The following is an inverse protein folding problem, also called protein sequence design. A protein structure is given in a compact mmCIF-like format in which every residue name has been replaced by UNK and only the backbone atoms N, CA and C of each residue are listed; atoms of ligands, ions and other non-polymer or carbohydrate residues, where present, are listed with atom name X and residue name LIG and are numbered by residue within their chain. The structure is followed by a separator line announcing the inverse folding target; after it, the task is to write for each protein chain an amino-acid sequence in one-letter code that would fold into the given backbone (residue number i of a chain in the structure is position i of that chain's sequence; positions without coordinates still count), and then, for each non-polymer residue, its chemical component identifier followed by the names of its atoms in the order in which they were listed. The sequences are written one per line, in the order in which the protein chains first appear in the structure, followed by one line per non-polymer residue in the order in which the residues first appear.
data_IF_169676213022
#
_entry.id   IF_169676213022
#
_cell.length_a   1.000
_cell.length_b   1.000
_cell.length_c   1.000
_cell.angle_alpha   90.00
_cell.angle_beta   90.00
_cell.angle_gamma   90.00
#
_symmetry.space_group_name_H-M   'P 1'
#
loop_
_entity.id
_entity.type
_entity.pdbx_description
1 polymer ?
#
# COMPACT_ATOMS: atom_id res chain seq x y z
N UNK A 1 1.62 20.62 -35.18
CA UNK A 1 1.75 20.91 -33.80
C UNK A 1 1.21 19.89 -33.35
N UNK A 2 1.81 18.42 -32.97
CA UNK A 2 0.44 17.32 -32.01
C UNK A 2 0.06 17.69 -31.37
N UNK A 3 -1.27 17.19 -30.87
CA UNK A 3 -1.75 17.89 -29.76
C UNK A 3 -1.47 17.37 -28.26
N UNK A 4 -1.16 18.46 -27.41
CA UNK A 4 -0.32 18.59 -26.48
C UNK A 4 -1.40 17.39 -25.43
N UNK A 5 -0.72 16.19 -24.77
CA UNK A 5 -1.08 14.96 -24.38
C UNK A 5 -1.36 15.52 -22.56
N UNK A 6 -2.45 14.87 -22.88
CA UNK A 6 -3.26 15.39 -21.26
C UNK A 6 -3.62 13.82 -20.54
N UNK A 7 -3.04 14.17 -19.11
CA UNK A 7 -3.45 13.24 -18.04
C UNK A 7 -3.73 13.87 -16.98
N UNK A 8 -4.61 13.14 -16.23
CA UNK A 8 -5.72 13.08 -15.55
C UNK A 8 -5.40 12.34 -14.33
N UNK A 9 -5.14 12.68 -13.43
CA UNK A 9 -4.96 12.55 -11.81
C UNK A 9 -6.38 12.30 -10.95
N UNK A 10 -7.00 11.53 -10.67
CA UNK A 10 -8.03 11.55 -10.21
C UNK A 10 -8.41 10.61 -8.30
N UNK A 11 -8.50 11.68 -7.62
CA UNK A 11 -8.45 11.35 -6.14
C UNK A 11 -9.46 11.24 -5.29
N UNK A 12 -9.28 10.55 -4.09
CA UNK A 12 -10.72 11.42 -3.30
C UNK A 12 -11.34 12.33 -2.89
N UNK A 13 -12.11 12.78 -2.96
CA UNK A 13 -12.04 14.81 -1.78
C UNK A 13 -11.97 14.21 -1.01
N UNK A 14 -11.57 13.47 -0.31
CA UNK A 14 -11.27 13.31 1.71
C UNK A 14 -10.09 13.31 1.52
N UNK A 15 -8.85 12.85 0.27
CA UNK A 15 -7.61 12.31 0.08
C UNK A 15 -6.57 13.70 1.15
N UNK A 16 -5.74 13.67 1.55
CA UNK A 16 -5.14 14.56 2.32
C UNK A 16 -3.77 14.67 1.14
N UNK A 17 -3.86 15.09 0.05
CA UNK A 17 -3.16 14.99 -1.40
C UNK A 17 -1.89 15.57 -1.16
N UNK A 18 -2.09 17.09 -0.40
CA UNK A 18 -1.07 18.03 -0.94
C UNK A 18 -0.27 17.66 1.01
N UNK A 19 -0.60 16.75 1.18
CA UNK A 19 -0.04 16.74 3.06
C UNK A 19 0.94 15.75 2.61
N UNK A 20 0.67 14.97 2.01
CA UNK A 20 1.92 13.71 1.97
C UNK A 20 2.83 13.99 0.75
N UNK A 21 4.24 13.54 0.81
CA UNK A 21 5.07 13.34 -0.58
C UNK A 21 4.78 12.42 -1.02
N UNK A 22 4.34 12.50 -1.82
CA UNK A 22 3.79 11.14 -2.65
C UNK A 22 4.75 11.36 -4.02
N UNK A 23 5.32 10.34 -4.48
CA UNK A 23 6.11 9.96 -5.71
C UNK A 23 5.08 10.78 -7.22
N UNK A 24 4.32 10.65 -6.88
CA UNK A 24 3.20 10.97 -7.96
C UNK A 24 3.23 12.65 -8.25
N UNK A 25 4.00 13.56 -6.86
CA UNK A 25 3.98 15.19 -6.77
C UNK A 25 5.26 15.34 -7.90
N UNK A 26 5.92 14.33 -7.84
CA UNK A 26 7.30 14.33 -8.56
C UNK A 26 7.07 14.02 -10.01
N UNK A 27 6.28 13.60 -10.63
CA UNK A 27 5.98 13.17 -11.66
C UNK A 27 5.26 14.24 -12.02
N UNK A 28 4.41 14.56 -11.51
CA UNK A 28 3.37 15.62 -12.00
C UNK A 28 4.45 16.94 -12.36
N UNK A 29 5.22 17.48 -11.82
CA UNK A 29 6.47 18.24 -11.71
C UNK A 29 7.16 17.70 -13.21
N UNK A 30 7.71 16.81 -13.30
CA UNK A 30 8.33 15.89 -14.49
C UNK A 30 7.59 16.19 -15.67
N UNK A 31 6.29 15.97 -15.57
CA UNK A 31 5.42 15.54 -17.02
C UNK A 31 5.07 17.36 -17.01
N UNK A 32 4.94 18.16 -16.17
CA UNK A 32 4.49 19.64 -16.80
C UNK A 32 5.65 20.23 -17.30
N UNK A 33 6.67 20.08 -16.61
CA UNK A 33 8.22 20.63 -17.52
C UNK A 33 8.01 20.16 -18.92
N UNK A 34 7.78 18.72 -19.30
CA UNK A 34 7.70 17.97 -20.52
C UNK A 34 6.69 19.09 -21.70
N UNK A 35 6.06 19.92 -21.09
CA UNK A 35 5.04 20.51 -21.68
C UNK A 35 4.06 19.13 -21.65
N UNK A 36 3.88 18.44 -21.01
CA UNK A 36 2.48 17.76 -20.69
C UNK A 36 1.45 18.13 -19.59
N UNK A 37 -0.06 18.30 -20.32
CA UNK A 37 -1.08 18.74 -18.94
C UNK A 37 -1.49 17.82 -18.30
N UNK A 38 -1.14 18.13 -17.13
CA UNK A 38 -1.57 17.57 -15.82
C UNK A 38 -2.76 18.19 -15.07
N UNK A 39 -4.17 17.65 -14.95
CA UNK A 39 -5.20 17.70 -14.70
C UNK A 39 -5.43 17.15 -13.10
N UNK A 40 -5.49 17.87 -12.13
CA UNK A 40 -6.14 16.98 -10.81
C UNK A 40 -7.45 17.08 -10.79
N UNK A 41 -8.34 15.89 -10.53
CA UNK A 41 -9.75 16.29 -10.30
C UNK A 41 -10.15 15.42 -8.78
N UNK A 42 -11.29 15.64 -8.35
CA UNK A 42 -11.77 14.60 -7.92
C UNK A 42 -13.18 14.83 -7.83
N UNK A 43 -14.25 15.19 -8.04
CA UNK A 43 -15.60 15.37 -8.71
C UNK A 43 -15.20 14.20 -10.09
N UNK A 44 -15.88 13.31 -9.69
CA UNK A 44 -16.02 12.47 -10.76
C UNK A 44 -17.65 12.26 -11.95
N UNK A 45 -18.21 13.41 -11.10
CA UNK A 45 -19.48 13.24 -12.26
C UNK A 45 -19.65 14.38 -13.62
N UNK A 46 -17.99 15.13 -13.26
CA UNK A 46 -17.62 16.05 -14.55
C UNK A 46 -16.28 15.12 -15.56
N UNK A 47 -17.06 15.29 -16.60
CA UNK A 47 -16.11 14.35 -17.36
C UNK A 47 -15.37 15.42 -17.74
N UNK A 48 -13.86 14.81 -17.96
CA UNK A 48 -12.63 15.44 -18.18
C UNK A 48 -12.16 14.64 -19.78
N UNK A 49 -11.92 15.62 -20.59
CA UNK A 49 -11.12 14.81 -21.69
C UNK A 49 -9.39 14.68 -21.52
N UNK A 50 -8.85 13.05 -22.05
CA UNK A 50 -7.86 13.18 -21.30
C UNK A 50 -7.21 11.62 -21.96
N UNK A 51 -5.70 11.46 -22.20
CA UNK A 51 -5.30 10.55 -22.63
C UNK A 51 -4.95 9.33 -21.85
N UNK A 52 -4.54 9.58 -20.92
CA UNK A 52 -4.26 8.80 -20.26
C UNK A 52 -4.73 9.34 -18.52
N UNK A 53 -5.64 8.41 -17.70
CA UNK A 53 -6.00 8.51 -16.04
C UNK A 53 -4.99 7.98 -15.28
N UNK A 54 -4.74 8.09 -14.25
CA UNK A 54 -3.62 7.63 -12.80
C UNK A 54 -4.90 7.89 -11.69
N UNK A 55 -5.36 6.58 -11.20
CA UNK A 55 -6.54 6.67 -10.15
C UNK A 55 -4.98 7.14 -8.81
N UNK A 56 -5.68 7.83 -8.21
CA UNK A 56 -4.70 7.84 -6.82
C UNK A 56 -5.85 8.30 -5.70
N UNK A 57 -6.79 7.25 -4.96
CA UNK A 57 -7.59 7.39 -4.45
C UNK A 57 -7.75 7.32 -2.94
N UNK A 58 -5.85 6.76 -2.58
CA UNK A 58 -6.06 6.73 -1.38
C UNK A 58 -6.79 5.50 -0.59
N UNK A 59 -7.41 4.53 -1.10
CA UNK A 59 -8.29 3.86 -0.74
C UNK A 59 -7.76 2.03 -0.67
N UNK A 60 -7.99 1.32 0.13
CA UNK A 60 -8.00 -0.35 -0.06
C UNK A 60 -8.47 -0.56 -0.92
N UNK A 61 -9.73 -0.36 -1.57
CA UNK A 61 -11.02 -0.70 -2.38
C UNK A 61 -11.56 0.40 -3.01
N UNK A 62 -11.54 0.51 -4.22
CA UNK A 62 -12.07 1.49 -5.41
C UNK A 62 -13.23 1.25 -5.52
N UNK A 63 -14.25 2.74 -5.08
CA UNK A 63 -15.83 2.44 -4.81
C UNK A 63 -16.54 2.16 -6.67
N UNK A 64 -17.16 1.82 -6.66
CA UNK A 64 -17.86 1.06 -8.22
C UNK A 64 -17.81 3.01 -8.86
N UNK A 65 -18.46 3.93 -8.47
CA UNK A 65 -18.73 5.41 -8.91
C UNK A 65 -17.11 5.53 -9.39
N UNK A 66 -16.35 5.37 -9.00
CA UNK A 66 -14.79 5.65 -9.56
C UNK A 66 -14.72 4.53 -10.41
N UNK A 67 -14.79 3.24 -10.63
CA UNK A 67 -14.69 2.26 -11.62
C UNK A 67 -15.48 2.12 -13.05
N UNK A 68 -16.89 2.90 -12.63
CA UNK A 68 -17.50 3.80 -13.88
C UNK A 68 -17.12 4.88 -14.53
N UNK A 69 -16.00 5.41 -13.88
CA UNK A 69 -16.04 6.45 -14.47
C UNK A 69 -14.76 6.22 -15.13
N UNK A 70 -13.82 5.40 -14.74
CA UNK A 70 -12.41 4.99 -15.27
C UNK A 70 -12.79 4.11 -16.61
N UNK A 71 -14.01 3.26 -16.37
CA UNK A 71 -14.27 2.77 -17.64
C UNK A 71 -14.59 3.41 -19.04
N UNK A 72 -15.20 4.86 -18.96
CA UNK A 72 -15.12 6.30 -19.82
C UNK A 72 -13.94 6.44 -20.69
N UNK A 73 -12.47 6.06 -20.38
CA UNK A 73 -11.24 6.59 -20.64
C UNK A 73 -10.58 5.01 -21.60
N UNK A 74 -10.22 5.35 -22.42
CA UNK A 74 -9.31 4.46 -23.24
C UNK A 74 -8.30 4.02 -22.45
N UNK A 75 -7.28 4.65 -21.53
CA UNK A 75 -6.02 4.40 -21.02
C UNK A 75 -5.82 4.74 -19.62
N UNK A 76 -5.82 3.47 -18.95
CA UNK A 76 -6.25 4.29 -17.58
C UNK A 76 -5.37 3.06 -16.85
N UNK A 77 -4.19 3.66 -16.23
CA UNK A 77 -3.16 3.05 -15.00
C UNK A 77 -3.92 2.73 -13.73
N UNK A 78 -3.10 1.16 -14.23
CA UNK A 78 -3.48 0.12 -12.98
C UNK A 78 -5.24 0.20 -12.64
N UNK A 79 -5.83 0.07 -13.65
CA UNK A 79 -7.48 -0.02 -14.44
C UNK A 79 -7.87 -1.21 -13.26
N UNK A 80 -7.20 -2.44 -13.41
CA UNK A 80 -8.36 -3.71 -12.93
C UNK A 80 -7.71 -3.56 -11.02
N UNK A 81 -6.85 -2.89 -10.78
CA UNK A 81 -6.51 -3.12 -9.11
C UNK A 81 -7.27 -1.98 -8.38
N UNK A 82 -8.73 -2.98 -8.25
CA UNK A 82 -9.78 -2.77 -7.88
C UNK A 82 -9.76 -2.87 -6.00
N UNK A 83 -9.27 -3.28 -5.31
CA UNK A 83 -8.90 -4.15 -3.71
C UNK A 83 -7.27 -4.45 -3.58
N UNK A 84 -7.00 -3.44 -2.56
CA UNK A 84 -5.13 -4.03 -2.50
C UNK A 84 -5.33 -4.27 -0.89
N UNK A 85 -6.26 -4.95 -0.59
CA UNK A 85 -6.51 -5.21 1.50
C UNK A 85 -5.74 -6.80 1.02
N UNK A 86 -5.08 -7.11 2.29
CA UNK A 86 -3.60 -7.94 2.31
C UNK A 86 -4.56 -9.67 1.68
N UNK A 87 -5.61 -10.03 1.99
CA UNK A 87 -6.17 -10.69 1.78
C UNK A 87 -6.01 -11.36 0.47
N UNK A 88 -6.09 -9.79 -0.22
CA UNK A 88 -6.54 -10.31 -1.86
C UNK A 88 -5.13 -10.05 -2.81
N UNK A 89 -4.15 -9.18 -2.06
CA UNK A 89 -2.65 -8.96 -3.05
C UNK A 89 -1.70 -9.82 -2.22
N UNK A 90 -1.82 -10.66 -0.93
CA UNK A 90 -0.77 -11.43 -0.39
C UNK A 90 -0.66 -12.86 -1.11
N UNK A 91 0.26 -13.39 -1.62
CA UNK A 91 0.10 -14.88 -1.55
C UNK A 91 1.43 -15.34 -0.59
N UNK A 92 1.32 -14.95 0.38
CA UNK A 92 2.10 -15.27 1.77
C UNK A 92 1.07 -15.91 3.34
N UNK A 93 -0.42 -15.52 2.88
CA UNK A 93 -1.04 -15.69 3.96
C UNK A 93 -1.24 -17.18 4.42
N UNK A 94 -1.02 -17.89 5.56
CA UNK A 94 -1.67 -18.61 6.59
C UNK A 94 -3.10 -18.36 6.98
N UNK A 95 -3.99 -19.57 6.60
CA UNK A 95 -5.04 -19.54 6.83
C UNK A 95 -5.35 -20.24 8.23
N UNK A 96 -4.96 -20.53 9.21
CA UNK A 96 -4.76 -21.57 10.14
C UNK A 96 -3.56 -22.05 10.89
N UNK A 97 -3.53 -22.16 11.87
CA UNK A 97 -2.52 -22.51 12.80
C UNK A 97 -1.42 -23.62 12.64
N UNK A 98 -1.75 -24.21 11.86
CA UNK A 98 -1.18 -25.31 11.18
C UNK A 98 -1.15 -25.40 9.63
N UNK A 99 -1.02 -24.48 9.34
CA UNK A 99 -0.50 -24.02 7.50
C UNK A 99 0.93 -23.99 7.16
N UNK A 100 1.24 -23.97 8.29
CA UNK A 100 2.83 -23.29 8.18
C UNK A 100 3.63 -23.50 9.24
N UNK A 101 4.99 -24.01 9.03
CA UNK A 101 5.60 -24.37 10.27
C UNK A 101 7.13 -23.47 9.81
N UNK A 102 7.14 -21.65 10.68
CA UNK A 102 7.64 -20.97 10.88
C UNK A 102 6.83 -20.01 11.30
N UNK A 103 8.20 -18.57 11.39
CA UNK A 103 7.52 -17.35 12.21
C UNK A 103 6.28 -16.92 10.92
N UNK A 104 5.67 -16.18 11.65
CA UNK A 104 4.73 -14.99 10.95
C UNK A 104 4.42 -14.29 11.52
N UNK A 105 3.88 -12.89 10.47
CA UNK A 105 3.83 -11.48 10.76
C UNK A 105 2.27 -11.22 10.92
N UNK A 106 1.52 -10.42 11.95
CA UNK A 106 -0.26 -10.43 11.92
C UNK A 106 -0.23 -9.02 12.02
N UNK A 107 -0.97 -8.60 10.02
CA UNK A 107 -0.87 -7.10 9.67
C UNK A 107 -2.46 -7.18 9.39
N UNK A 108 -2.73 -5.32 9.60
CA UNK A 108 -4.16 -5.18 9.06
C UNK A 108 -4.35 -5.87 7.84
N UNK A 109 -5.66 -6.01 7.40
CA UNK A 109 -6.43 -6.66 6.22
C UNK A 109 -5.76 -5.34 5.17
N UNK A 110 -6.50 -3.97 6.00
CA UNK A 110 -6.38 -3.16 5.07
C UNK A 110 -5.03 -2.51 4.29
N UNK A 111 -5.11 -1.67 4.02
CA UNK A 111 -4.02 -1.06 3.13
C UNK A 111 -3.47 0.05 4.37
N UNK A 112 -1.96 0.40 4.52
CA UNK A 112 -1.29 0.94 5.37
C UNK A 112 -1.93 0.58 6.78
N UNK A 113 -2.14 0.19 7.36
CA UNK A 113 -2.81 -0.19 8.34
C UNK A 113 -4.49 0.67 8.84
N UNK A 114 -5.15 0.66 7.53
CA UNK A 114 -6.16 1.06 7.43
C UNK A 114 -6.09 3.05 7.91
N UNK A 115 -4.91 3.15 7.86
CA UNK A 115 -4.80 4.91 8.20
C UNK A 115 -5.75 5.97 7.23
N UNK A 116 -5.91 5.38 6.13
CA UNK A 116 -6.46 6.22 5.13
C UNK A 116 -8.32 6.28 5.65
N UNK A 117 -8.74 5.05 5.84
CA UNK A 117 -10.22 4.91 6.24
C UNK A 117 -10.10 4.80 7.67
N UNK A 118 -9.29 5.26 8.55
CA UNK A 118 -9.57 5.52 10.07
C UNK A 118 -9.86 7.36 9.91
N UNK A 119 -8.82 7.56 9.34
CA UNK A 119 -8.73 9.26 8.91
C UNK A 119 -10.21 9.52 8.59
N UNK A 120 -10.72 9.44 7.67
CA UNK A 120 -11.70 9.55 7.15
C UNK A 120 -13.28 9.54 7.67
N UNK A 121 -13.21 8.24 9.23
CA UNK A 121 -14.43 8.31 9.79
C UNK A 121 -14.26 9.13 11.19
N UNK A 122 -12.88 9.74 11.54
CA UNK A 122 -12.50 10.49 12.31
C UNK A 122 -13.22 11.69 11.59
N UNK A 123 -12.86 12.10 10.62
CA UNK A 123 -13.24 13.67 10.36
C UNK A 123 -14.76 13.88 9.97
N UNK A 124 -15.55 12.60 10.04
CA UNK A 124 -17.36 12.51 10.27
C UNK A 124 -17.90 12.48 11.67
N UNK A 125 -17.07 13.37 12.32
CA UNK A 125 -17.92 14.27 13.73
C UNK A 125 -17.06 13.35 14.77
N UNK A 126 -17.89 14.30 15.99
CA UNK A 126 -17.19 14.24 17.32
C UNK A 126 -17.38 12.36 17.91
N UNK A 127 -18.57 12.03 17.69
CA UNK A 127 -19.40 10.80 18.35
C UNK A 127 -18.14 10.12 17.45
N UNK A 128 -18.12 9.65 16.33
CA UNK A 128 -16.97 8.77 15.48
C UNK A 128 -15.70 8.92 16.12
N UNK A 129 -14.96 9.96 16.26
CA UNK A 129 -14.06 10.22 16.93
C UNK A 129 -13.55 9.59 18.66
N UNK A 130 -14.78 9.84 18.93
CA UNK A 130 -15.30 9.13 21.10
C UNK A 130 -15.22 7.85 20.40
N UNK A 131 -15.99 7.54 19.78
CA UNK A 131 -15.92 5.78 19.39
C UNK A 131 -14.57 5.12 18.55
N UNK A 132 -13.98 5.71 18.11
CA UNK A 132 -12.88 5.49 17.61
C UNK A 132 -11.55 5.13 19.07
N UNK A 133 -12.07 6.32 19.37
CA UNK A 133 -10.98 6.17 20.86
C UNK A 133 -11.14 5.15 21.91
N UNK A 134 -12.13 4.52 22.62
CA UNK A 134 -12.98 3.70 23.17
C UNK A 134 -12.53 2.37 22.62
N UNK A 135 -12.71 2.00 21.21
CA UNK A 135 -12.02 0.95 20.61
C UNK A 135 -10.91 1.20 20.54
N UNK A 136 -9.87 2.11 20.65
CA UNK A 136 -8.42 1.82 20.75
C UNK A 136 -7.82 1.44 22.31
N UNK A 137 -8.83 1.39 23.22
CA UNK A 137 -8.54 0.87 24.46
C UNK A 137 -8.58 -0.48 24.66
N UNK A 138 -9.58 -1.16 23.50
CA UNK A 138 -9.76 -2.28 23.70
C UNK A 138 -8.35 -3.31 22.96
N UNK A 139 -8.67 -4.86 23.62
CA UNK A 139 -7.46 -5.51 22.77
C UNK A 139 -7.15 -5.70 21.28
N UNK A 140 -6.27 -5.06 20.64
CA UNK A 140 -6.04 -5.15 19.20
C UNK A 140 -6.48 -6.09 18.46
N UNK A 141 -6.27 -7.22 18.89
CA UNK A 141 -6.74 -8.44 18.62
C UNK A 141 -8.10 -9.07 18.45
N UNK A 142 -8.80 -8.02 18.98
CA UNK A 142 -10.81 -7.87 18.46
C UNK A 142 -11.05 -6.85 17.79
N UNK A 143 -10.11 -5.96 17.72
CA UNK A 143 -10.65 -4.47 17.03
C UNK A 143 -10.08 -4.45 15.71
N UNK A 144 -9.15 -4.90 15.80
CA UNK A 144 -8.06 -5.18 14.13
C UNK A 144 -7.23 -3.29 14.07
N UNK A 145 -6.93 -3.02 14.70
CA UNK A 145 -6.85 -1.32 15.10
C UNK A 145 -5.04 -1.81 15.46
N UNK A 146 -4.22 -1.80 14.37
CA UNK A 146 -2.48 -1.87 14.48
C UNK A 146 -2.27 -0.89 13.74
N UNK A 147 -1.10 -0.03 13.90
CA UNK A 147 -0.40 0.34 13.49
C UNK A 147 0.39 -0.18 12.57
N UNK A 148 0.63 0.59 11.74
CA UNK A 148 2.16 -0.37 10.84
C UNK A 148 3.18 -0.61 11.33
N UNK A 149 3.73 -0.14 11.99
CA UNK A 149 4.67 -0.33 12.84
C UNK A 149 5.20 -1.07 14.28
N UNK A 150 3.77 -1.12 15.16
CA UNK A 150 3.25 -1.94 15.71
C UNK A 150 2.80 -3.58 15.41
N UNK A 151 2.89 -3.99 14.64
CA UNK A 151 2.53 -5.23 13.47
C UNK A 151 3.66 -6.20 14.63
N UNK A 152 2.96 -7.22 14.81
CA UNK A 152 3.65 -8.37 15.47
C UNK A 152 4.11 -9.91 14.81
N UNK A 153 5.30 -9.68 15.29
CA UNK A 153 5.76 -10.98 14.45
C UNK A 153 5.88 -12.43 15.74
N UNK A 154 5.17 -13.61 15.30
CA UNK A 154 5.14 -14.39 15.90
C UNK A 154 6.75 -15.40 15.64
N UNK A 155 7.04 -16.46 16.27
CA UNK A 155 7.93 -17.57 16.05
C UNK A 155 7.54 -18.65 15.27
N UNK A 156 5.84 -18.68 15.25
CA UNK A 156 5.21 -19.96 14.85
C UNK A 156 3.42 -19.37 14.83
N UNK A 157 2.94 -19.91 13.66
CA UNK A 157 1.24 -19.41 13.96
C UNK A 157 0.64 -19.71 15.46
N UNK A 158 0.81 -20.72 15.89
CA UNK A 158 0.43 -21.35 16.81
C UNK A 158 -0.03 -20.57 18.15
N UNK A 159 1.29 -19.75 18.28
CA UNK A 159 1.62 -18.55 18.82
C UNK A 159 0.65 -17.04 19.13
N UNK A 160 0.18 -17.12 17.66
CA UNK A 160 -0.86 -16.09 17.17
C UNK A 160 -2.04 -16.35 17.86
N UNK A 161 -2.41 -14.96 18.64
CA UNK A 161 -3.85 -15.47 19.89
C UNK A 161 -4.48 -15.62 18.69
N UNK A 162 -5.72 -17.10 19.61
CA UNK A 162 -6.91 -17.20 18.51
C UNK A 162 -7.77 -15.95 18.14
N UNK A 163 -8.07 -15.06 19.16
CA UNK A 163 -9.23 -13.80 18.49
C UNK A 163 -8.22 -13.47 17.33
N UNK A 164 -7.08 -13.59 16.84
CA UNK A 164 -6.62 -12.67 15.37
C UNK A 164 -7.26 -13.81 14.10
N UNK A 165 -7.18 -14.95 14.88
CA UNK A 165 -7.76 -16.16 13.56
C UNK A 165 -9.04 -15.20 12.94
N UNK A 166 -10.13 -15.06 13.91
CA UNK A 166 -11.52 -15.14 13.67
C UNK A 166 -11.59 -13.50 13.04
N UNK A 167 -10.41 -12.83 13.30
CA UNK A 167 -10.88 -11.16 12.61
C UNK A 167 -10.37 -10.89 11.33
N UNK A 168 -11.76 -10.39 10.80
CA UNK A 168 -11.85 -10.68 9.71
C UNK A 168 -10.45 -9.49 9.25
N UNK A 169 -10.77 -8.09 10.07
CA UNK A 169 -9.94 -7.28 9.82
C UNK A 169 -8.56 -7.53 9.79
N UNK A 170 -7.77 -8.75 10.74
CA UNK A 170 -6.36 -8.87 10.66
C UNK A 170 -5.93 -10.07 9.46
N UNK A 171 -4.88 -10.00 8.94
CA UNK A 171 -4.48 -11.19 8.26
C UNK A 171 -3.16 -12.13 9.05
N UNK A 172 -2.84 -12.83 9.21
CA UNK A 172 -1.57 -13.55 9.19
C UNK A 172 -0.75 -13.96 8.05
N UNK A 173 0.39 -13.62 8.16
CA UNK A 173 1.18 -13.61 6.66
C UNK A 173 2.41 -14.17 6.98
N UNK A 174 3.11 -15.45 6.44
CA UNK A 174 4.32 -16.31 6.51
C UNK A 174 5.49 -14.96 6.76
N UNK A 175 6.28 -14.69 7.38
CA UNK A 175 7.17 -13.87 7.87
C UNK A 175 8.79 -14.59 6.79
N UNK A 176 9.17 -13.99 5.94
CA UNK A 176 10.29 -14.51 4.85
C UNK A 176 10.77 -13.09 4.92
N UNK A 177 11.41 -12.60 6.08
CA UNK A 177 12.27 -11.58 6.10
C UNK A 177 13.83 -11.61 4.88
N UNK A 178 14.47 -11.07 4.63
CA UNK A 178 15.87 -10.78 3.69
C UNK A 178 16.65 -10.22 4.80
N UNK A 179 17.49 -10.95 5.27
CA UNK A 179 18.66 -10.30 6.30
C UNK A 179 19.97 -10.33 5.73
N UNK A 180 20.45 -9.30 5.96
CA UNK A 180 22.24 -9.16 5.61
C UNK A 180 23.06 -8.90 6.86
N UNK A 181 23.93 -10.04 7.58
CA UNK A 181 24.27 -9.82 8.66
C UNK A 181 23.19 -9.53 9.61
N UNK A 182 23.21 -9.07 10.78
CA UNK A 182 22.41 -8.49 11.93
C UNK A 182 20.96 -7.39 11.33
N UNK A 183 20.93 -7.00 9.79
CA UNK A 183 20.28 -6.33 9.51
C UNK A 183 18.94 -6.60 8.37
N UNK A 184 17.58 -6.73 8.84
CA UNK A 184 16.61 -6.63 8.20
C UNK A 184 16.53 -5.55 7.10
N UNK A 185 16.07 -6.27 6.01
CA UNK A 185 16.25 -5.72 4.34
C UNK A 185 15.22 -5.69 3.72
N UNK A 186 14.44 -4.57 3.11
CA UNK A 186 13.49 -4.26 2.09
C UNK A 186 13.79 -3.53 1.10
N UNK A 187 13.07 -4.16 0.18
CA UNK A 187 13.66 -4.37 -1.26
C UNK A 187 12.26 -3.15 -1.60
N UNK A 188 12.14 -1.93 -1.85
CA UNK A 188 11.39 -1.29 -2.77
C UNK A 188 11.53 -1.40 -4.26
N UNK A 189 10.55 -1.52 -5.22
CA UNK A 189 10.20 -1.63 -6.73
C UNK A 189 9.55 -0.67 -7.45
N UNK A 190 9.97 0.33 -7.66
CA UNK A 190 8.73 1.50 -8.23
C UNK A 190 9.39 1.05 -9.65
N UNK A 191 8.54 1.38 -10.73
CA UNK A 191 7.80 1.18 -12.38
C UNK A 191 6.78 1.78 -12.76
N UNK A 192 7.13 2.40 -14.27
CA UNK A 192 6.18 2.98 -14.87
C UNK A 192 6.93 3.42 -16.03
N UNK A 193 5.66 2.29 -16.91
CA UNK A 193 6.01 1.90 -18.37
C UNK A 193 7.39 0.76 -18.36
N UNK A 194 8.42 1.32 -19.20
CA UNK A 194 9.61 0.28 -19.68
C UNK A 194 10.83 0.99 -18.73
N UNK A 195 10.72 2.17 -17.30
CA UNK A 195 11.59 2.21 -16.47
C UNK A 195 11.15 2.07 -15.29
N UNK A 196 12.33 1.56 -14.55
CA UNK A 196 12.33 1.14 -13.05
C UNK A 196 13.47 1.76 -12.42
N UNK A 197 13.08 1.58 -11.08
CA UNK A 197 13.88 1.92 -9.79
C UNK A 197 13.85 0.80 -8.66
N UNK A 198 15.33 0.67 -8.38
CA UNK A 198 15.26 0.00 -6.78
C UNK A 198 16.13 0.56 -5.82
N UNK A 199 15.32 0.35 -4.73
CA UNK A 199 16.09 0.53 -3.64
C UNK A 199 16.12 -0.60 -2.37
N UNK A 200 17.02 -0.35 -1.82
CA UNK A 200 17.40 -1.14 -0.33
C UNK A 200 17.07 -0.23 0.78
N UNK A 201 16.36 -0.70 2.07
CA UNK A 201 16.13 -0.09 2.86
C UNK A 201 16.82 -1.40 4.12
N UNK A 202 17.71 -0.51 5.13
CA UNK A 202 18.45 -1.70 6.13
C UNK A 202 17.83 -1.28 7.30
N UNK A 203 17.48 -1.94 8.11
CA UNK A 203 17.06 -1.72 9.57
C UNK A 203 17.18 -2.91 10.58
N UNK A 204 17.68 -2.37 11.60
CA UNK A 204 17.80 -3.46 12.51
C UNK A 204 16.63 -3.83 13.07
N UNK A 205 15.35 -3.43 12.65
CA UNK A 205 13.87 -4.23 13.01
C UNK A 205 13.58 -4.71 11.88
N UNK A 206 12.41 -5.84 12.40
CA UNK A 206 12.10 -7.00 11.43
C UNK A 206 10.75 -6.23 10.84
N UNK A 207 10.30 -5.15 11.08
CA UNK A 207 9.31 -4.13 10.59
C UNK A 207 9.54 -3.18 9.85
N UNK A 208 10.64 -2.86 8.63
CA UNK A 208 11.66 -2.22 7.83
C UNK A 208 10.58 -0.76 7.87
N UNK A 209 10.33 0.65 8.22
CA UNK A 209 9.52 1.79 7.72
C UNK A 209 10.80 2.95 7.69
N UNK A 210 10.64 4.19 7.13
CA UNK A 210 11.11 5.57 6.99
C UNK A 210 12.25 5.78 8.21
N UNK A 211 11.25 6.07 9.04
CA UNK A 211 11.81 6.11 11.02
C UNK A 211 13.01 5.09 11.45
N UNK A 212 13.30 4.05 11.27
CA UNK A 212 14.34 2.95 11.67
C UNK A 212 15.61 2.28 10.51
N UNK A 213 15.56 2.94 9.77
CA UNK A 213 15.92 2.29 8.05
C UNK A 213 17.65 3.30 8.47
N UNK A 214 19.12 2.37 8.87
CA UNK A 214 19.98 2.81 8.98
C UNK A 214 20.76 3.34 7.98
N UNK A 215 20.86 2.76 6.72
CA UNK A 215 21.55 2.49 5.78
C UNK A 215 20.07 2.56 4.52
N UNK A 216 20.23 3.28 3.38
CA UNK A 216 20.07 2.96 1.71
C UNK A 216 20.76 2.50 1.26
N UNK A 217 20.74 1.89 -0.18
CA UNK A 217 21.32 1.50 -1.04
C UNK A 217 20.42 1.67 -2.36
N UNK A 218 20.55 2.44 -3.57
CA UNK A 218 20.15 2.41 -5.02
C UNK A 218 20.92 1.26 -5.61
N UNK A 219 19.81 0.86 -6.36
CA UNK A 219 20.54 0.08 -7.54
C UNK A 219 19.86 0.23 -8.62
N UNK A 220 20.52 1.39 -9.77
CA UNK A 220 19.73 0.87 -10.67
C UNK A 220 19.99 0.15 -11.62
N UNK A 221 18.89 -1.06 -12.18
CA UNK A 221 19.17 -2.08 -12.73
C UNK A 221 19.74 -2.55 -13.85
N UNK A 222 21.05 -2.89 -14.38
CA UNK A 222 20.56 -2.98 -15.90
C UNK A 222 19.74 -3.54 -16.41
N UNK A 223 18.69 -3.07 -17.47
CA UNK A 223 17.71 -3.77 -17.87
C UNK A 223 17.84 -5.22 -18.16
N UNK A 224 16.74 -5.86 -18.13
CA UNK A 224 16.30 -6.92 -18.11
C UNK A 224 16.48 -7.87 -16.15
N UNK A 225 15.13 -7.38 -15.84
CA UNK A 225 14.54 -8.13 -14.51
C UNK A 225 14.25 -9.79 -14.37
N UNK A 226 15.14 -10.67 -14.49
CA UNK A 226 14.30 -12.42 -14.60
C UNK A 226 13.24 -12.42 -13.37
N UNK A 227 12.14 -12.85 -13.63
CA UNK A 227 11.12 -13.47 -12.84
C UNK A 227 11.57 -13.46 -10.88
N UNK A 228 11.01 -13.17 -10.12
CA UNK A 228 11.13 -13.41 -8.78
C UNK A 228 11.48 -15.15 -8.56
N UNK A 229 12.99 -15.84 -8.26
CA UNK A 229 12.77 -16.74 -7.94
C UNK A 229 12.82 -17.32 -6.57
N UNK A 230 11.82 -18.07 -6.77
CA UNK A 230 11.11 -18.60 -5.17
C UNK A 230 12.38 -19.58 -4.50
N UNK A 231 11.84 -19.14 -3.30
CA UNK A 231 12.76 -19.38 -1.80
C UNK A 231 13.40 -20.07 -2.08
N UNK A 232 15.37 -19.65 -1.78
CA UNK A 232 16.22 -20.77 -1.14
C UNK A 232 16.39 -20.52 0.14
N UNK A 233 16.15 -21.07 1.15
CA UNK A 233 16.28 -21.21 2.44
C UNK A 233 17.74 -21.41 2.70
N UNK A 234 18.03 -20.26 3.33
CA UNK A 234 19.65 -20.13 4.16
C UNK A 234 19.24 -20.89 5.55
N UNK A 235 19.70 -22.31 5.55
CA UNK A 235 20.44 -22.85 7.05
C UNK A 235 21.32 -22.08 7.37
#
# INVERSE_FOLDING_TARGET
MGATKRILIVRHPEDPFERWGYVIHLLIEAWRERGLCVELIYDIDRPVEADVVIPHLDLTSTPRAYRDFFARYPVVLNRDICDISKRRVSQNLVTRPDAFDGPVIVKTDRNAGGAPELDRLRRRGRVRRKLLQAARKLPWTLTGLVRTRDYKVYEHPRLVPRAVWHNPRLVVERFLPECQGDLYVLRRYVFLGSREYNTMAFSPLPVVKAQNVVRRSKRCSPSHARPFATGACCR
#
